data_IF_490419366967
#
_entry.id   IF_490419366967
#
_cell.length_a   1.000
_cell.length_b   1.000
_cell.length_c   1.000
_cell.angle_alpha   90.00
_cell.angle_beta   90.00
_cell.angle_gamma   90.00
#
_symmetry.space_group_name_H-M   'P 1'
#
loop_
_entity.id
_entity.type
_entity.pdbx_description
1 polymer ?
#
# COMPACT_ATOMS: atom_id res chain seq x y z
N UNK A 1 5.68 12.54 -7.57
CA UNK A 1 5.36 11.08 -7.89
C UNK A 1 4.25 10.31 -8.93
N UNK A 2 5.52 9.74 -9.92
CA UNK A 2 4.92 9.40 -11.20
C UNK A 2 4.77 7.92 -11.34
N UNK A 3 3.80 7.42 -11.34
CA UNK A 3 3.51 5.73 -11.51
C UNK A 3 3.86 5.28 -12.66
N UNK A 4 3.93 3.42 -11.98
CA UNK A 4 4.54 2.92 -13.58
C UNK A 4 2.98 2.06 -14.73
N UNK A 5 2.90 2.42 -15.73
CA UNK A 5 1.87 2.24 -16.47
C UNK A 5 1.84 0.96 -16.76
N UNK A 6 0.93 0.05 -16.31
CA UNK A 6 0.77 -1.40 -16.55
C UNK A 6 0.34 -1.80 -17.54
N UNK A 7 0.87 -2.40 -18.74
CA UNK A 7 -0.08 -3.34 -19.61
C UNK A 7 -0.76 -4.16 -19.51
N UNK A 8 -0.70 -4.79 -18.15
CA UNK A 8 -1.09 -6.20 -17.99
C UNK A 8 -1.26 -6.04 -16.18
N UNK A 9 -2.26 -6.01 -15.90
CA UNK A 9 -3.06 -5.93 -14.43
C UNK A 9 -2.31 -6.95 -13.30
N UNK A 10 -1.41 -7.92 -14.03
CA UNK A 10 -0.92 -9.22 -13.50
C UNK A 10 0.89 -8.57 -12.95
N UNK A 11 1.33 -7.89 -13.44
CA UNK A 11 2.89 -7.73 -13.68
C UNK A 11 2.77 -6.78 -12.13
N UNK A 12 1.91 -6.00 -11.86
CA UNK A 12 2.01 -5.02 -11.13
C UNK A 12 2.51 -5.73 -9.09
N UNK A 13 2.49 -6.75 -9.06
CA UNK A 13 2.54 -7.74 -7.86
C UNK A 13 3.81 -8.04 -8.35
N UNK A 14 4.04 -8.03 -9.31
CA UNK A 14 5.79 -8.50 -9.08
C UNK A 14 6.36 -7.87 -8.13
N UNK A 15 7.39 -8.16 -7.24
CA UNK A 15 8.09 -7.54 -6.59
C UNK A 15 9.28 -6.46 -6.71
N UNK A 16 9.66 -6.42 -7.94
CA UNK A 16 10.54 -5.63 -8.95
C UNK A 16 9.64 -4.05 -9.08
N UNK A 17 8.34 -4.64 -9.10
CA UNK A 17 7.56 -3.47 -9.45
C UNK A 17 6.94 -2.72 -7.88
N UNK A 18 6.44 -3.75 -7.06
CA UNK A 18 6.28 -3.07 -5.89
C UNK A 18 7.22 -2.48 -5.22
N UNK A 19 8.69 -2.73 -5.03
CA UNK A 19 9.42 -2.14 -4.94
C UNK A 19 9.62 -0.49 -5.26
N UNK A 20 9.94 -0.64 -6.77
CA UNK A 20 10.00 0.48 -7.65
C UNK A 20 8.73 1.47 -7.11
N UNK A 21 7.24 0.83 -7.09
CA UNK A 21 6.35 1.79 -6.47
C UNK A 21 6.47 2.06 -4.96
N UNK A 22 7.24 1.35 -3.85
CA UNK A 22 7.07 1.92 -2.72
C UNK A 22 8.42 2.91 -2.63
N UNK A 23 9.49 2.59 -2.78
CA UNK A 23 10.77 3.68 -3.27
C UNK A 23 10.25 5.03 -3.65
N UNK A 24 9.18 4.84 -5.21
CA UNK A 24 8.87 6.48 -5.23
C UNK A 24 7.91 7.08 -4.71
N UNK A 25 6.93 6.49 -3.78
CA UNK A 25 6.18 6.49 -2.90
C UNK A 25 7.22 7.38 -2.05
N UNK A 26 8.04 6.21 -1.23
CA UNK A 26 8.55 6.60 -0.04
C UNK A 26 9.42 7.97 -0.13
N UNK A 27 10.39 8.26 -1.34
CA UNK A 27 11.12 9.42 -1.57
C UNK A 27 10.18 10.82 -1.71
N UNK A 28 9.24 10.32 -2.12
CA UNK A 28 8.38 11.10 -2.06
C UNK A 28 7.49 11.95 -0.81
N UNK A 29 7.27 10.81 -0.13
CA UNK A 29 6.59 11.58 1.52
C UNK A 29 7.96 11.85 2.42
N UNK A 30 9.18 11.11 2.75
CA UNK A 30 9.92 11.84 3.28
C UNK A 30 10.06 13.71 3.52
N UNK A 31 10.26 14.18 4.61
CA UNK A 31 10.58 15.51 4.32
C UNK A 31 11.49 15.88 4.38
N UNK A 32 11.62 17.39 3.16
CA UNK A 32 12.72 17.96 2.70
C UNK A 32 13.61 18.31 3.83
N UNK A 33 14.80 18.26 3.56
CA UNK A 33 16.00 18.22 4.42
C UNK A 33 16.17 19.54 4.97
N UNK A 34 15.18 20.67 3.96
CA UNK A 34 14.87 22.07 4.63
C UNK A 34 13.63 22.73 5.50
N UNK A 35 12.63 21.70 5.56
CA UNK A 35 11.63 22.31 6.07
C UNK A 35 10.99 21.30 7.25
N UNK A 36 10.87 22.06 8.53
CA UNK A 36 10.97 21.90 9.81
C UNK A 36 9.22 21.30 10.39
N UNK A 37 8.59 20.75 9.37
CA UNK A 37 7.07 20.45 10.09
C UNK A 37 7.06 18.51 9.47
N UNK A 38 7.43 18.00 10.83
CA UNK A 38 7.04 16.38 10.13
C UNK A 38 5.61 15.98 10.49
N UNK A 39 4.82 16.85 11.20
CA UNK A 39 2.85 17.12 11.30
C UNK A 39 2.04 17.04 10.86
N UNK A 40 2.52 17.57 9.09
CA UNK A 40 1.92 17.97 8.18
C UNK A 40 1.50 16.10 7.60
N UNK A 41 0.22 15.81 7.45
CA UNK A 41 0.05 14.35 7.03
C UNK A 41 0.23 14.32 5.69
N UNK A 42 0.28 13.07 5.10
CA UNK A 42 -0.16 12.72 3.35
C UNK A 42 -1.27 13.15 2.81
N UNK A 43 -1.84 13.90 2.23
CA UNK A 43 -2.90 13.60 1.12
C UNK A 43 -2.48 13.26 0.13
N UNK A 44 -3.86 11.78 0.02
CA UNK A 44 -3.05 11.06 -1.51
C UNK A 44 -4.79 10.52 -1.60
N UNK A 45 -4.38 9.61 -3.06
CA UNK A 45 -5.54 8.63 -3.11
C UNK A 45 -5.24 7.93 -4.27
N UNK A 46 -6.34 7.27 -5.03
CA UNK A 46 -6.19 6.32 -6.23
C UNK A 46 -4.76 6.41 -7.27
N UNK A 47 -3.82 6.46 -6.71
CA UNK A 47 -2.44 7.23 -7.47
C UNK A 47 -1.91 6.19 -8.53
N UNK A 48 -1.82 6.90 -9.63
CA UNK A 48 -1.36 5.51 -10.90
C UNK A 48 -2.63 4.62 -11.27
N UNK A 49 -3.95 4.72 -10.54
CA UNK A 49 -4.85 3.40 -11.02
C UNK A 49 -5.97 3.79 -11.80
N UNK A 50 -5.96 4.90 -12.67
CA UNK A 50 -6.50 5.60 -13.62
C UNK A 50 -5.96 5.08 -15.18
N UNK A 51 -5.52 6.19 -15.79
CA UNK A 51 -5.17 6.01 -17.08
C UNK A 51 -3.31 5.00 -17.23
N UNK A 52 -3.23 4.98 -15.77
CA UNK A 52 -1.62 4.04 -15.82
C UNK A 52 -2.16 2.45 -15.27
N UNK A 53 -3.36 2.14 -15.11
CA UNK A 53 -3.98 0.82 -15.05
C UNK A 53 -3.20 0.01 -14.16
N UNK A 54 -3.19 0.74 -12.61
CA UNK A 54 -2.64 0.21 -11.19
C UNK A 54 -4.03 -0.03 -10.33
N UNK A 55 -3.71 -1.20 -9.85
CA UNK A 55 -5.05 -1.62 -8.69
C UNK A 55 -4.73 -0.81 -7.50
N UNK A 56 -5.96 -0.52 -6.92
CA UNK A 56 -6.41 0.38 -5.75
C UNK A 56 -6.23 0.29 -4.61
N UNK A 57 -6.16 -1.79 -4.78
CA UNK A 57 -5.63 -2.11 -3.11
C UNK A 57 -4.50 -2.36 -3.16
N UNK A 58 -3.11 -2.37 -3.86
CA UNK A 58 -1.59 -2.71 -4.04
C UNK A 58 -1.58 -1.31 -3.42
N UNK A 59 -1.64 -0.17 -4.58
CA UNK A 59 -1.46 0.84 -4.29
C UNK A 59 -2.12 1.93 -3.17
N UNK A 60 -3.07 1.54 -2.43
CA UNK A 60 -3.50 1.75 -0.75
C UNK A 60 -2.21 1.21 0.06
N UNK A 61 -1.62 -0.29 -0.37
CA UNK A 61 -1.26 -0.86 0.64
C UNK A 61 0.29 -0.06 0.78
N UNK A 62 0.61 0.00 -0.69
CA UNK A 62 2.21 0.39 -1.03
C UNK A 62 2.47 2.26 -0.49
N UNK A 63 1.53 2.57 -0.43
CA UNK A 63 1.14 4.37 0.39
C UNK A 63 1.10 3.96 1.39
N UNK A 64 0.54 2.89 2.08
CA UNK A 64 0.55 2.82 3.64
C UNK A 64 1.56 2.90 4.27
N UNK A 65 2.19 1.54 3.85
CA UNK A 65 3.71 1.12 4.12
C UNK A 65 4.87 2.34 3.95
N UNK A 66 4.57 3.24 2.59
CA UNK A 66 5.50 4.17 2.41
C UNK A 66 5.19 5.33 3.56
N UNK A 67 4.20 6.01 3.55
CA UNK A 67 3.71 6.49 4.55
C UNK A 67 4.13 6.40 6.54
N UNK A 68 4.31 4.75 6.43
CA UNK A 68 4.80 4.36 7.70
C UNK A 68 5.93 4.40 7.85
N UNK A 69 6.33 3.95 6.84
CA UNK A 69 8.01 4.02 6.73
C UNK A 69 8.71 5.43 7.05
N UNK A 70 7.99 6.94 6.50
CA UNK A 70 8.44 7.73 6.55
C UNK A 70 8.24 8.51 8.21
N UNK A 71 7.41 8.11 8.28
CA UNK A 71 6.94 8.33 9.91
C UNK A 71 5.40 9.17 9.89
N UNK A 72 5.06 9.08 8.78
CA UNK A 72 3.55 10.26 8.34
C UNK A 72 2.50 9.89 8.23
N UNK A 73 1.11 10.40 9.18
CA UNK A 73 0.25 10.38 8.73
C UNK A 73 -0.52 10.57 7.16
N UNK A 74 -1.35 9.47 7.02
CA UNK A 74 -2.24 9.15 5.67
C UNK A 74 -3.45 9.34 5.60
N UNK A 75 -3.48 10.51 4.88
CA UNK A 75 -5.08 10.94 4.31
C UNK A 75 -5.66 10.14 2.97
N UNK A 76 -5.87 9.59 3.17
CA UNK A 76 -6.29 8.04 1.48
C UNK A 76 -8.02 8.67 1.24
N UNK A 77 -7.98 9.41 -0.16
CA UNK A 77 -9.40 9.81 -1.06
C UNK A 77 -9.51 8.85 -1.77
N UNK A 78 -10.24 8.37 -1.70
CA UNK A 78 -10.94 6.60 -2.46
C UNK A 78 -11.37 7.41 -3.86
N UNK A 79 -11.98 8.66 -3.45
CA UNK A 79 -13.01 9.42 -5.36
C UNK A 79 -14.12 8.73 -5.47
N UNK A 80 -14.73 9.02 -4.29
CA UNK A 80 -16.56 8.27 -4.87
C UNK A 80 -16.20 6.63 -4.44
N UNK A 81 -15.81 6.37 -3.96
CA UNK A 81 -15.38 4.71 -4.08
C UNK A 81 -15.65 4.45 -2.20
N UNK A 82 -16.61 4.37 -2.27
CA UNK A 82 -17.26 4.16 -0.97
C UNK A 82 -16.30 2.56 -0.31
N UNK A 83 -16.58 1.74 -1.53
CA UNK A 83 -16.13 0.06 -1.14
C UNK A 83 -14.91 0.38 -0.46
N UNK A 84 -13.86 0.87 -1.80
CA UNK A 84 -12.77 0.70 -0.57
C UNK A 84 -12.15 1.44 0.16
N UNK A 85 -12.72 2.58 0.20
CA UNK A 85 -11.98 3.40 1.42
C UNK A 85 -12.66 2.95 2.54
N UNK A 86 -13.74 1.91 2.65
CA UNK A 86 -14.30 1.43 3.47
C UNK A 86 -13.40 -0.06 4.50
N UNK A 87 -13.31 -1.03 2.87
CA UNK A 87 -12.52 -2.14 2.88
C UNK A 87 -10.96 -1.82 3.59
N UNK A 88 -10.51 -0.47 3.17
CA UNK A 88 -8.85 -0.16 3.60
C UNK A 88 -9.00 -0.06 5.11
N UNK A 89 -10.09 0.26 5.45
CA UNK A 89 -10.24 1.14 6.67
C UNK A 89 -10.31 -0.08 7.72
N UNK A 90 -10.83 -0.90 7.49
CA UNK A 90 -11.03 -2.46 7.63
C UNK A 90 -9.61 -3.50 8.02
N UNK A 91 -9.21 -3.53 6.88
CA UNK A 91 -8.09 -3.69 6.90
C UNK A 91 -6.87 -2.88 7.49
N UNK A 92 -7.19 -1.88 7.73
CA UNK A 92 -5.86 -0.69 8.67
C UNK A 92 -5.69 -1.18 9.87
N UNK A 93 -7.38 -1.34 10.17
CA UNK A 93 -8.12 -1.66 12.29
C UNK A 93 -7.44 -3.06 12.62
N UNK A 94 -7.53 -4.04 11.00
CA UNK A 94 -7.00 -5.39 11.30
C UNK A 94 -5.11 -5.45 11.10
N UNK A 95 -4.45 -4.56 10.50
CA UNK A 95 -3.02 -4.37 10.78
C UNK A 95 -2.27 -3.84 12.00
N UNK A 96 -3.58 -2.75 12.50
CA UNK A 96 -2.90 -2.43 13.82
C UNK A 96 -3.27 -3.31 15.08
N UNK A 97 -4.47 -3.94 14.80
CA UNK A 97 -4.90 -4.41 15.77
C UNK A 97 -3.60 -6.02 15.93
N UNK A 98 -3.03 -6.44 14.69
CA UNK A 98 -1.71 -7.28 14.81
C UNK A 98 -0.41 -6.90 14.80
N UNK A 99 -0.44 -5.26 15.09
CA UNK A 99 0.87 -4.93 15.53
C UNK A 99 1.74 -5.07 14.17
N UNK A 100 1.30 -5.22 13.52
CA UNK A 100 1.96 -5.38 11.85
C UNK A 100 2.53 -4.45 11.65
N UNK A 101 4.03 -4.70 10.98
CA UNK A 101 5.24 -3.74 10.44
C UNK A 101 4.70 -3.10 9.29
N UNK A 102 5.69 -2.41 9.09
CA UNK A 102 6.09 -2.52 7.37
C UNK A 102 6.83 -3.43 6.66
N UNK A 103 7.55 -4.25 7.51
CA UNK A 103 8.13 -5.44 7.23
C UNK A 103 7.11 -6.77 6.74
N UNK A 104 5.80 -6.42 7.84
CA UNK A 104 4.84 -7.20 7.53
C UNK A 104 3.61 -7.28 6.38
N UNK A 105 3.32 -6.29 6.17
CA UNK A 105 2.73 -5.51 4.55
C UNK A 105 3.60 -6.14 3.54
N UNK A 106 5.04 -5.68 3.74
CA UNK A 106 6.09 -6.03 2.39
C UNK A 106 5.74 -7.32 2.06
N UNK A 107 5.67 -8.61 3.17
CA UNK A 107 5.56 -10.13 3.15
C UNK A 107 3.95 -10.65 2.99
N UNK A 108 2.56 -9.69 2.99
CA UNK A 108 1.59 -10.14 2.13
C UNK A 108 2.05 -9.86 1.15
N UNK A 109 2.71 -8.62 1.03
CA UNK A 109 2.66 -8.70 -0.75
C UNK A 109 3.34 -9.79 -1.49
N UNK A 110 4.52 -9.84 -0.87
CA UNK A 110 5.23 -11.35 -1.54
C UNK A 110 4.22 -12.82 -1.68
N UNK A 111 3.41 -12.78 -0.44
CA UNK A 111 3.50 -14.05 -0.44
C UNK A 111 2.02 -13.97 -1.20
N UNK A 112 1.21 -13.11 -1.20
CA UNK A 112 -0.27 -12.96 -2.32
C UNK A 112 0.33 -13.04 -3.62
N UNK A 113 1.36 -12.70 -4.31
CA UNK A 113 1.78 -12.77 -5.47
C UNK A 113 2.64 -14.16 -5.28
N UNK A 114 3.12 -14.78 -4.79
CA UNK A 114 3.89 -15.99 -5.12
C UNK A 114 2.04 -16.94 -4.95
N UNK A 115 1.21 -17.19 -4.24
CA UNK A 115 0.39 -18.40 -3.77
C UNK A 115 -0.92 -17.97 -5.22
N UNK A 116 -0.50 -17.07 -6.27
CA UNK A 116 -1.21 -17.03 -7.36
C UNK A 116 -2.69 -15.93 -7.43
N UNK A 117 -2.88 -15.26 -5.84
CA UNK A 117 -3.87 -14.51 -6.19
C UNK A 117 -5.17 -14.73 -6.29
N UNK A 118 -5.51 -15.83 -5.32
CA UNK A 118 -7.06 -17.08 -5.64
C UNK A 118 -8.21 -15.96 -5.01
N UNK A 119 -7.76 -14.86 -4.11
CA UNK A 119 -9.01 -13.99 -3.78
C UNK A 119 -8.29 -12.34 -3.58
N UNK A 120 -9.15 -11.14 -3.26
CA UNK A 120 -8.68 -9.62 -3.36
C UNK A 120 -7.40 -9.78 -1.99
N UNK A 121 -6.72 -8.83 -2.53
CA UNK A 121 -5.66 -8.58 -1.53
C UNK A 121 -6.21 -8.24 -0.05
N UNK A 122 -6.92 -7.34 -0.22
CA UNK A 122 -7.41 -6.82 1.34
C UNK A 122 -7.99 -7.91 1.98
N UNK A 123 -8.88 -9.14 1.40
CA UNK A 123 -9.56 -10.54 1.84
C UNK A 123 -8.21 -11.42 2.44
N UNK A 124 -7.33 -11.37 1.77
CA UNK A 124 -5.69 -12.16 1.77
C UNK A 124 -5.45 -11.96 3.05
N UNK A 125 -5.37 -10.36 3.25
CA UNK A 125 -4.71 -9.72 4.56
C UNK A 125 -5.37 -9.60 5.37
N UNK A 126 -6.56 -10.18 5.52
CA UNK A 126 -7.61 -9.85 6.52
C UNK A 126 -7.76 -11.16 6.94
N UNK A 127 -7.60 -12.94 6.03
CA UNK A 127 -7.82 -14.05 6.24
C UNK A 127 -6.36 -14.74 6.57
N UNK A 128 -5.50 -13.98 6.90
CA UNK A 128 -3.88 -14.59 7.20
C UNK A 128 -3.34 -13.67 8.43
N UNK A 129 -3.23 -13.79 9.47
CA UNK A 129 -2.78 -13.15 10.83
C UNK A 129 -1.46 -12.79 10.72
N UNK A 130 -0.45 -12.57 11.06
CA UNK A 130 0.49 -11.70 11.22
C UNK A 130 1.66 -12.75 11.45
N UNK A 131 1.20 -13.51 12.37
CA UNK A 131 1.76 -14.72 13.32
C UNK A 131 1.88 -15.83 12.37
N UNK A 132 1.23 -15.72 11.06
CA UNK A 132 1.20 -17.09 9.93
C UNK A 132 2.66 -16.67 8.70
N UNK A 133 2.89 -15.23 8.83
CA UNK A 133 3.78 -14.70 7.89
C UNK A 133 4.93 -15.18 8.44
N UNK A 134 5.56 -15.64 9.95
CA UNK A 134 7.11 -15.47 10.37
C UNK A 134 6.96 -16.78 9.67
N UNK A 135 7.63 -17.79 8.49
CA UNK A 135 8.68 -18.51 8.11
C UNK A 135 9.84 -18.17 7.63
#
# INVERSE_FOLDING_TARGET
MDAIYFRHASAQYDMHCVDRELLKAYTSFIPSRYGSDYTSGIATGNWGCGAFNGDKYLKAIIQLMAASAAGRPLIYAAYRDKVLINSFYIVYEFLKDQKATVSDCYRYLQRYFSQGKRQSLFDYILDTPVSSLKS
#
